data_IF_430960029614
#
_entry.id   IF_430960029614
#
_cell.length_a   1.000
_cell.length_b   1.000
_cell.length_c   1.000
_cell.angle_alpha   90.00
_cell.angle_beta   90.00
_cell.angle_gamma   90.00
#
_symmetry.space_group_name_H-M   'P 1'
#
loop_
_entity.id
_entity.type
_entity.pdbx_description
1 polymer ?
#
# COMPACT_ATOMS: atom_id res chain seq x y z
N UNK A 1 65.90 29.04 32.54
CA UNK A 1 64.69 27.87 32.41
C UNK A 1 63.43 27.98 32.52
N UNK A 2 62.27 28.00 31.48
CA UNK A 2 60.89 27.75 31.80
C UNK A 2 60.55 27.32 30.57
N UNK A 3 59.95 25.74 30.81
CA UNK A 3 58.99 24.87 29.42
C UNK A 3 58.00 25.34 29.54
N UNK A 4 57.53 25.64 28.34
CA UNK A 4 56.29 25.86 28.15
C UNK A 4 55.91 24.96 27.25
N UNK A 5 54.99 23.86 27.45
CA UNK A 5 54.32 22.67 27.41
C UNK A 5 53.43 23.15 26.05
N UNK A 6 53.69 22.09 24.85
CA UNK A 6 52.92 21.91 23.87
C UNK A 6 51.72 21.18 24.23
N UNK A 7 50.73 21.86 24.25
CA UNK A 7 49.44 21.09 24.30
C UNK A 7 48.93 20.43 22.95
N UNK A 8 48.55 19.38 23.32
CA UNK A 8 48.42 18.29 22.38
C UNK A 8 46.95 18.50 21.57
N UNK A 9 47.13 18.26 20.00
CA UNK A 9 46.17 18.12 19.11
C UNK A 9 45.22 17.45 19.16
N UNK A 10 44.13 17.36 19.84
CA UNK A 10 43.53 16.12 20.39
C UNK A 10 41.89 16.17 20.54
N UNK A 11 41.98 17.28 20.54
CA UNK A 11 40.48 18.38 20.90
C UNK A 11 39.53 18.74 19.61
N UNK A 12 40.26 18.98 18.50
CA UNK A 12 39.52 19.35 17.05
C UNK A 12 39.22 18.18 15.88
N UNK A 13 39.44 16.93 16.21
CA UNK A 13 38.79 15.87 15.65
C UNK A 13 37.48 15.27 16.42
N UNK A 14 36.93 15.90 16.67
CA UNK A 14 35.65 15.28 17.50
C UNK A 14 34.30 16.41 16.93
N UNK A 15 34.52 17.36 15.48
CA UNK A 15 33.86 18.38 15.12
C UNK A 15 33.00 17.69 13.74
N UNK A 16 33.34 16.63 13.02
CA UNK A 16 33.53 16.72 11.50
C UNK A 16 32.90 15.01 11.33
N UNK A 17 32.62 14.34 12.69
CA UNK A 17 31.87 13.24 12.08
C UNK A 17 30.41 13.34 12.57
N UNK A 18 29.38 14.29 12.43
CA UNK A 18 28.01 13.95 12.44
C UNK A 18 27.45 14.62 11.21
N UNK A 19 27.67 15.32 9.85
CA UNK A 19 27.58 15.11 8.71
C UNK A 19 27.20 14.58 7.79
N UNK A 20 27.29 13.43 8.00
CA UNK A 20 26.81 12.55 6.93
C UNK A 20 25.72 11.69 7.57
N UNK A 21 25.23 11.89 8.55
CA UNK A 21 23.86 10.96 8.78
C UNK A 21 22.74 11.96 8.16
N UNK A 22 22.33 11.39 7.29
CA UNK A 22 21.78 11.97 5.95
C UNK A 22 19.86 12.02 6.72
N UNK A 23 19.28 13.19 7.25
CA UNK A 23 18.58 13.64 8.22
C UNK A 23 17.07 13.45 6.77
N UNK A 24 16.83 12.08 6.51
CA UNK A 24 15.89 11.63 6.13
C UNK A 24 14.61 12.23 6.91
N UNK A 25 14.22 13.47 5.91
CA UNK A 25 13.28 14.36 6.91
C UNK A 25 12.15 13.24 7.66
N UNK A 26 10.78 13.54 8.13
CA UNK A 26 9.84 12.55 8.46
C UNK A 26 9.01 12.67 7.16
N UNK A 27 9.21 13.87 6.27
CA UNK A 27 8.14 13.72 5.59
C UNK A 27 8.53 13.41 4.06
N UNK A 28 10.14 13.09 3.95
CA UNK A 28 10.16 12.53 2.86
C UNK A 28 10.57 10.73 3.00
N UNK A 29 9.44 10.26 3.80
CA UNK A 29 9.18 8.81 3.86
C UNK A 29 8.21 9.13 3.07
N UNK A 30 7.22 7.84 2.58
CA UNK A 30 5.78 7.11 1.86
C UNK A 30 5.65 7.88 -0.12
N UNK A 31 6.55 6.83 -0.51
CA UNK A 31 5.83 5.97 -1.57
C UNK A 31 6.68 5.01 -1.93
N UNK A 32 7.55 4.07 -1.69
CA UNK A 32 7.65 2.85 -2.26
C UNK A 32 6.18 1.70 -2.40
N UNK A 33 5.72 2.21 -3.84
CA UNK A 33 4.34 2.18 -4.47
C UNK A 33 5.23 0.34 -4.73
N UNK A 34 4.01 -0.59 -3.58
CA UNK A 34 4.11 -1.59 -3.76
C UNK A 34 4.42 -2.57 -5.47
N UNK A 35 5.87 -2.33 -5.67
CA UNK A 35 5.40 -3.55 -6.93
C UNK A 35 5.61 -4.56 -7.53
N UNK A 36 4.22 -5.23 -7.64
CA UNK A 36 3.86 -6.23 -8.00
C UNK A 36 4.37 -6.84 -9.61
N UNK A 37 4.93 -7.64 -9.21
CA UNK A 37 5.93 -8.62 -10.26
C UNK A 37 4.96 -9.61 -9.99
N UNK A 38 4.91 -10.44 -11.63
CA UNK A 38 4.53 -11.97 -11.91
C UNK A 38 5.43 -12.46 -13.39
N UNK A 39 6.23 -13.16 -12.62
CA UNK A 39 6.99 -13.72 -14.01
C UNK A 39 6.26 -14.59 -15.07
N UNK A 40 6.91 -14.23 -16.26
CA UNK A 40 6.21 -15.25 -16.96
C UNK A 40 6.72 -16.93 -17.40
N UNK A 41 5.95 -17.51 -17.09
CA UNK A 41 6.48 -19.55 -17.44
C UNK A 41 5.92 -19.29 -18.51
N UNK A 42 6.79 -20.28 -19.34
CA UNK A 42 6.80 -20.86 -20.91
C UNK A 42 5.80 -20.46 -22.04
N UNK A 43 6.59 -18.78 -22.21
CA UNK A 43 6.00 -17.90 -22.60
C UNK A 43 4.72 -17.84 -23.08
N UNK A 44 3.71 -17.81 -21.60
CA UNK A 44 2.50 -17.73 -21.37
C UNK A 44 1.79 -16.84 -20.69
N UNK A 45 2.25 -15.56 -21.40
CA UNK A 45 2.37 -14.04 -21.33
C UNK A 45 0.80 -13.58 -21.18
N UNK A 46 -0.45 -14.59 -21.54
CA UNK A 46 -2.46 -14.47 -21.11
C UNK A 46 -2.24 -14.50 -20.01
N UNK A 47 -1.27 -16.00 -18.91
CA UNK A 47 -1.72 -16.34 -17.53
C UNK A 47 -1.07 -15.75 -16.32
N UNK A 48 -0.13 -15.14 -17.45
CA UNK A 48 0.89 -13.97 -16.06
C UNK A 48 -0.20 -13.20 -16.22
N UNK A 49 -0.68 -12.48 -17.13
CA UNK A 49 -1.42 -11.46 -17.04
C UNK A 49 -2.76 -11.35 -16.40
N UNK A 50 -3.27 -12.20 -16.50
CA UNK A 50 -4.48 -12.84 -16.14
C UNK A 50 -4.38 -12.81 -14.32
N UNK A 51 -2.62 -13.33 -13.75
CA UNK A 51 -2.38 -13.68 -12.44
C UNK A 51 -2.28 -12.24 -11.67
N UNK A 52 -1.65 -10.92 -12.51
CA UNK A 52 -1.46 -9.86 -12.47
C UNK A 52 -2.65 -8.86 -12.14
N UNK A 53 -3.97 -9.26 -13.26
CA UNK A 53 -5.30 -8.73 -13.02
C UNK A 53 -5.99 -9.03 -11.57
N UNK A 54 -5.51 -10.39 -11.46
CA UNK A 54 -6.10 -10.85 -9.90
C UNK A 54 -5.78 -10.82 -8.56
N UNK A 55 -4.63 -10.34 -8.68
CA UNK A 55 -3.17 -10.13 -7.76
C UNK A 55 -3.89 -8.61 -7.38
N UNK A 56 -4.04 -7.44 -8.25
CA UNK A 56 -4.26 -6.35 -8.81
C UNK A 56 -5.71 -6.11 -7.84
N UNK A 57 -6.58 -6.65 -8.26
CA UNK A 57 -8.19 -6.88 -7.48
C UNK A 57 -7.91 -7.41 -6.54
N UNK A 58 -7.40 -8.28 -5.80
CA UNK A 58 -7.35 -8.84 -4.63
C UNK A 58 -6.67 -7.71 -3.22
N UNK A 59 -5.77 -7.10 -3.70
CA UNK A 59 -4.87 -5.98 -3.42
C UNK A 59 -6.36 -4.37 -3.36
N UNK A 60 -7.01 -4.55 -3.66
CA UNK A 60 -8.28 -3.53 -4.37
C UNK A 60 -7.57 -2.27 -4.86
N UNK A 61 -6.41 -2.13 -5.77
CA UNK A 61 -5.28 -1.35 -6.26
C UNK A 61 -6.38 -0.67 -7.49
N UNK A 62 -7.50 -1.87 -8.24
CA UNK A 62 -7.93 -0.73 -9.36
C UNK A 62 -8.91 -0.08 -8.89
N UNK A 63 -9.41 -0.53 -8.24
CA UNK A 63 -10.80 0.74 -7.28
C UNK A 63 -10.22 1.77 -6.68
N UNK A 64 -9.39 1.32 -5.86
CA UNK A 64 -8.02 2.60 -5.51
C UNK A 64 -8.16 3.77 -6.64
N UNK A 65 -7.30 3.37 -7.85
CA UNK A 65 -6.76 3.99 -8.70
C UNK A 65 -7.89 4.66 -9.56
N UNK A 66 -8.97 4.13 -9.53
CA UNK A 66 -10.63 4.37 -10.10
C UNK A 66 -11.07 5.78 -9.41
N UNK A 67 -10.79 5.68 -8.12
CA UNK A 67 -11.38 6.44 -7.23
C UNK A 67 -10.65 7.81 -6.78
N UNK A 68 -9.16 7.74 -7.29
CA UNK A 68 -8.17 8.73 -7.12
C UNK A 68 -8.05 9.66 -9.01
N UNK A 69 -8.59 8.64 -9.52
CA UNK A 69 -8.57 9.20 -10.99
C UNK A 69 -9.13 10.70 -11.44
N UNK A 70 -10.70 11.11 -10.06
CA UNK A 70 -10.73 12.22 -10.47
C UNK A 70 -11.22 12.41 -9.18
N UNK A 71 -11.07 14.04 -8.90
CA UNK A 71 -12.47 14.47 -7.55
C UNK A 71 -13.12 14.54 -7.35
N UNK A 72 -13.79 13.88 -5.88
CA UNK A 72 -14.90 13.32 -5.41
C UNK A 72 -14.82 14.18 -4.36
N UNK A 73 -16.52 15.03 -3.80
CA UNK A 73 -16.40 15.66 -2.71
C UNK A 73 -16.54 14.70 -1.47
N UNK A 74 -16.53 14.94 -0.43
CA UNK A 74 -16.47 13.71 0.83
C UNK A 74 -17.84 13.72 1.06
N UNK A 75 -18.86 14.39 0.58
CA UNK A 75 -20.29 13.85 1.14
C UNK A 75 -20.69 13.37 -0.04
N UNK A 76 -20.19 13.64 -1.40
CA UNK A 76 -20.88 12.59 -2.19
C UNK A 76 -19.94 10.82 -2.07
N UNK A 77 -18.68 11.26 -1.73
CA UNK A 77 -18.36 9.89 -1.21
C UNK A 77 -18.64 8.96 -0.32
N UNK A 78 -19.21 9.63 0.79
CA UNK A 78 -19.92 9.26 1.88
C UNK A 78 -21.17 8.15 1.44
N UNK A 79 -22.06 9.21 0.47
CA UNK A 79 -22.72 8.75 -0.39
C UNK A 79 -22.75 7.32 -1.47
N UNK A 80 -21.93 7.32 -1.86
CA UNK A 80 -21.21 6.19 -2.95
C UNK A 80 -21.09 5.06 -1.57
N UNK A 81 -19.98 5.53 -0.81
CA UNK A 81 -19.69 4.30 0.32
C UNK A 81 -20.85 3.54 0.94
N UNK A 82 -21.84 4.17 1.60
CA UNK A 82 -23.02 3.75 2.01
C UNK A 82 -23.82 2.61 1.01
N UNK A 83 -23.59 3.39 -0.21
CA UNK A 83 -24.77 2.52 -1.53
C UNK A 83 -24.26 1.26 -1.70
N UNK A 84 -23.11 1.44 -1.48
CA UNK A 84 -21.72 0.23 -2.15
C UNK A 84 -21.79 -0.63 -0.99
N UNK A 85 -22.07 -0.71 0.58
CA UNK A 85 -22.22 -1.42 1.65
C UNK A 85 -23.62 -2.04 1.66
N UNK A 86 -24.43 -1.18 0.91
CA UNK A 86 -25.87 -1.73 0.72
C UNK A 86 -26.14 -2.51 0.12
N UNK A 87 -25.62 -2.51 -0.82
CA UNK A 87 -25.98 -3.44 -2.16
C UNK A 87 -24.57 -4.61 -2.12
N UNK A 88 -23.66 -4.54 -1.25
CA UNK A 88 -23.14 -5.82 -0.37
C UNK A 88 -24.19 -6.28 0.29
N UNK A 89 -24.50 -5.97 1.48
CA UNK A 89 -25.31 -6.60 2.08
C UNK A 89 -26.54 -7.20 1.73
N UNK A 90 -27.22 -6.47 0.52
CA UNK A 90 -28.39 -7.29 -0.08
C UNK A 90 -27.74 -8.10 -0.79
N UNK A 91 -27.02 -8.19 -1.36
CA UNK A 91 -26.28 -9.54 -2.37
C UNK A 91 -26.13 -10.91 -1.39
N UNK A 92 -25.52 -10.24 0.25
CA UNK A 92 -25.16 -11.42 0.99
C UNK A 92 -26.30 -12.33 1.60
N UNK A 93 -27.19 -10.96 1.79
CA UNK A 93 -28.97 -12.00 2.32
C UNK A 93 -29.22 -12.72 1.16
N UNK A 94 -29.24 -11.76 0.01
CA UNK A 94 -30.05 -12.63 -1.15
C UNK A 94 -29.23 -14.31 -1.18
N UNK A 95 -27.81 -14.23 -1.57
CA UNK A 95 -26.44 -15.45 -1.10
C UNK A 95 -27.35 -16.22 -0.32
N UNK A 96 -27.28 -15.49 0.87
CA UNK A 96 -27.51 -16.71 2.00
C UNK A 96 -29.12 -17.53 1.80
N UNK A 97 -30.13 -16.56 1.54
CA UNK A 97 -31.89 -17.28 1.12
C UNK A 97 -31.67 -18.28 0.33
N UNK A 98 -30.78 -18.13 -0.79
CA UNK A 98 -30.78 -19.12 -1.85
C UNK A 98 -29.97 -20.23 -1.90
N UNK A 99 -28.87 -20.12 -1.00
CA UNK A 99 -28.10 -21.08 -0.60
C UNK A 99 -29.27 -22.01 0.87
N UNK A 100 -30.15 -21.43 1.31
CA UNK A 100 -31.02 -22.12 2.54
C UNK A 100 -31.67 -22.69 2.00
N UNK A 101 -32.31 -22.46 0.45
CA UNK A 101 -33.21 -22.94 -0.34
C UNK A 101 -33.02 -24.22 -0.91
N UNK A 102 -31.90 -24.14 -1.54
CA UNK A 102 -31.38 -25.46 -2.52
C UNK A 102 -30.83 -26.37 -1.60
N UNK A 103 -30.13 -25.95 -0.34
CA UNK A 103 -30.03 -27.28 0.74
C UNK A 103 -30.93 -27.76 0.87
N UNK A 104 -32.75 -27.10 1.45
CA UNK A 104 -33.82 -27.66 1.30
C UNK A 104 -34.35 -28.39 0.50
N UNK A 105 -34.18 -28.35 -0.88
CA UNK A 105 -34.13 -28.72 -1.70
C UNK A 105 -33.17 -30.17 -2.22
N UNK A 106 -32.45 -30.10 -1.61
CA UNK A 106 -31.55 -31.73 -1.92
C UNK A 106 -31.58 -32.79 -0.85
N UNK A 107 -33.02 -32.16 0.03
CA UNK A 107 -33.10 -33.28 1.02
C UNK A 107 -34.13 -34.03 0.88
#
# INVERSE_FOLDING_TARGET
>A
MLQVRRLLPSVLARIESSLTASTAHPWETVLTRAKITVPVINNQVDKAMKTLSRKLIAGNMLKEWKKRAHFVRPAEQRVLDQKETDKRLSKKRFKAQMNAIMARRAQ
#
